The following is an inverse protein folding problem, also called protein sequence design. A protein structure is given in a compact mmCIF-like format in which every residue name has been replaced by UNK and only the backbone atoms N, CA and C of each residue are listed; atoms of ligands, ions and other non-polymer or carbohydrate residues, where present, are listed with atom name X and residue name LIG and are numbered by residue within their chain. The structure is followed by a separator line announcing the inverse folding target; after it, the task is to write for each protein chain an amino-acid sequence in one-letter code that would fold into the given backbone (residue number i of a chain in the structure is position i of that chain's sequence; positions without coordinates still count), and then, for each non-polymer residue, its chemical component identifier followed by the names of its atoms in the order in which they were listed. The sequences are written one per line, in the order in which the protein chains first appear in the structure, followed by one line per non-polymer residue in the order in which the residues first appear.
data_IF_132612690792
#
_entry.id   IF_132612690792
#
_cell.length_a   1.000
_cell.length_b   1.000
_cell.length_c   1.000
_cell.angle_alpha   90.00
_cell.angle_beta   90.00
_cell.angle_gamma   90.00
#
_symmetry.space_group_name_H-M   'P 1'
#
loop_
_entity.id
_entity.type
_entity.pdbx_description
1 polymer ?
#
# COMPACT_ATOMS: atom_id res chain seq x y z
N UNK A 1 16.99 -10.68 -21.68
CA UNK A 1 17.58 -8.80 -22.33
C UNK A 1 16.67 -8.18 -21.77
N UNK A 2 17.12 -7.31 -20.84
CA UNK A 2 16.48 -6.25 -20.67
C UNK A 2 16.45 -5.47 -21.68
N UNK A 3 15.27 -5.10 -22.33
CA UNK A 3 14.69 -4.15 -23.47
C UNK A 3 14.90 -3.08 -22.72
N UNK A 4 16.02 -2.00 -23.06
CA UNK A 4 15.51 -0.50 -22.14
C UNK A 4 14.71 0.46 -23.37
N UNK A 5 13.10 0.48 -22.71
CA UNK A 5 12.19 1.44 -23.59
C UNK A 5 12.47 2.63 -23.89
N UNK A 6 13.72 3.30 -23.45
CA UNK A 6 14.19 4.44 -23.94
C UNK A 6 14.83 4.11 -25.75
N UNK A 7 15.50 3.17 -25.60
CA UNK A 7 15.99 2.67 -27.35
C UNK A 7 14.85 2.57 -28.14
N UNK A 8 14.11 1.53 -27.71
CA UNK A 8 12.86 1.45 -28.58
C UNK A 8 12.10 2.88 -28.77
N UNK A 9 11.51 3.66 -28.04
CA UNK A 9 11.17 5.02 -28.28
C UNK A 9 12.22 6.07 -29.93
N UNK A 10 13.92 5.56 -29.39
CA UNK A 10 14.76 6.37 -29.93
C UNK A 10 14.85 5.81 -31.99
N UNK A 11 14.27 4.23 -31.52
CA UNK A 11 14.16 3.44 -33.01
C UNK A 11 13.01 3.58 -33.50
N UNK A 12 11.73 4.34 -33.10
CA UNK A 12 10.86 4.31 -33.65
C UNK A 12 9.39 3.22 -33.52
N UNK A 13 10.21 2.45 -32.15
CA UNK A 13 9.30 1.35 -32.13
C UNK A 13 7.69 1.87 -31.16
N UNK A 14 8.27 2.34 -30.61
CA UNK A 14 6.81 3.14 -30.27
C UNK A 14 6.58 4.59 -30.88
N UNK A 15 5.59 4.44 -30.50
CA UNK A 15 4.27 5.64 -31.28
C UNK A 15 4.74 6.95 -30.02
N UNK A 16 4.92 7.76 -30.37
CA UNK A 16 5.02 9.30 -29.55
C UNK A 16 3.61 9.70 -29.96
N UNK A 17 2.93 9.98 -28.85
CA UNK A 17 1.30 10.94 -28.56
C UNK A 17 1.56 12.55 -29.35
N UNK A 18 0.34 12.85 -29.82
CA UNK A 18 0.61 14.59 -29.22
C UNK A 18 0.14 15.15 -27.85
N UNK A 19 -0.01 14.17 -26.65
CA UNK A 19 -0.30 14.61 -25.32
C UNK A 19 0.91 14.86 -24.45
N UNK A 20 0.71 15.72 -23.51
CA UNK A 20 1.78 16.03 -22.18
C UNK A 20 0.97 15.87 -21.23
N UNK A 21 1.74 15.00 -20.52
CA UNK A 21 1.70 14.93 -18.75
C UNK A 21 2.49 15.70 -18.19
N UNK A 22 1.74 16.58 -17.05
CA UNK A 22 2.60 17.49 -16.28
C UNK A 22 2.73 16.57 -15.02
N UNK A 23 3.71 17.05 -14.46
CA UNK A 23 4.21 16.03 -13.41
C UNK A 23 5.15 17.11 -12.81
N UNK A 24 5.03 17.30 -10.98
CA UNK A 24 5.84 17.71 -10.08
C UNK A 24 6.80 16.67 -9.50
N UNK A 25 7.93 16.55 -9.94
CA UNK A 25 9.14 15.59 -9.17
C UNK A 25 10.31 16.79 -8.48
N UNK A 26 10.49 16.43 -7.27
CA UNK A 26 11.83 16.84 -6.53
C UNK A 26 11.48 18.35 -6.49
N UNK A 27 9.89 18.57 -6.66
CA UNK A 27 9.95 20.37 -6.34
C UNK A 27 9.76 20.92 -7.91
N UNK A 28 10.43 20.52 -9.21
CA UNK A 28 10.32 20.99 -10.24
C UNK A 28 8.82 20.10 -11.26
N UNK A 29 8.27 21.14 -11.60
CA UNK A 29 7.20 21.02 -12.48
C UNK A 29 7.44 21.12 -13.83
N UNK A 30 7.23 19.86 -14.86
CA UNK A 30 7.62 19.82 -16.53
C UNK A 30 6.15 19.30 -17.16
N UNK A 31 6.49 19.31 -18.24
CA UNK A 31 5.54 18.80 -19.11
C UNK A 31 6.06 17.47 -20.19
N UNK A 32 6.26 16.61 -20.06
CA UNK A 32 6.47 15.03 -20.09
C UNK A 32 5.55 14.85 -21.61
N UNK A 33 6.33 13.94 -22.88
CA UNK A 33 5.90 13.45 -23.61
C UNK A 33 4.64 11.87 -23.19
N UNK A 34 3.71 11.57 -24.13
CA UNK A 34 3.47 10.97 -23.32
C UNK A 34 3.55 9.88 -25.25
N UNK A 35 3.37 8.59 -24.57
CA UNK A 35 4.26 7.64 -25.72
C UNK A 35 3.18 6.49 -25.54
N UNK A 36 2.78 5.32 -26.09
CA UNK A 36 1.65 4.49 -26.41
C UNK A 36 2.56 3.11 -26.30
N UNK A 37 1.89 2.82 -25.18
CA UNK A 37 3.56 1.01 -24.80
C UNK A 37 1.99 0.45 -25.37
N UNK A 38 2.89 -1.02 -25.70
CA UNK A 38 2.39 -2.22 -26.04
C UNK A 38 2.20 -3.05 -24.57
N UNK A 39 1.12 -3.69 -24.24
CA UNK A 39 0.71 -3.72 -22.81
C UNK A 39 2.15 -5.10 -22.45
N UNK A 40 3.20 -5.65 -23.37
CA UNK A 40 3.84 -6.70 -23.40
C UNK A 40 5.54 -6.25 -22.56
N UNK A 41 5.17 -4.84 -23.05
CA UNK A 41 6.32 -4.28 -22.75
C UNK A 41 6.40 -3.64 -20.80
N UNK A 42 5.35 -3.77 -20.32
CA UNK A 42 4.85 -3.22 -19.15
C UNK A 42 4.76 -4.39 -18.07
N UNK A 43 4.91 -4.33 -17.21
CA UNK A 43 4.99 -4.48 -15.91
C UNK A 43 4.24 -3.96 -14.27
N UNK A 44 3.37 -4.62 -13.40
CA UNK A 44 2.96 -3.86 -11.90
C UNK A 44 4.17 -3.52 -11.69
N UNK A 45 4.30 -2.82 -11.10
CA UNK A 45 4.92 -2.17 -9.96
C UNK A 45 5.12 -3.23 -8.28
N UNK A 46 5.77 -3.72 -7.79
CA UNK A 46 5.14 -4.69 -6.79
C UNK A 46 5.75 -3.97 -5.06
N UNK A 47 6.00 -2.79 -5.12
CA UNK A 47 6.36 -1.79 -4.28
C UNK A 47 4.93 -1.15 -4.42
N UNK A 48 3.85 -1.26 -4.47
CA UNK A 48 2.25 -0.29 -4.93
C UNK A 48 1.83 -0.93 -3.92
N UNK A 49 1.19 0.53 -2.54
CA UNK A 49 1.22 0.57 -1.48
C UNK A 49 -0.26 0.48 -1.20
N UNK A 50 -1.11 0.43 -2.39
CA UNK A 50 -2.46 -0.48 -2.87
C UNK A 50 -2.76 -1.62 -2.38
N UNK A 51 -1.53 -2.66 -2.52
CA UNK A 51 -1.48 -4.16 -2.18
C UNK A 51 -0.57 -4.91 -2.18
N UNK A 52 0.39 -3.81 -0.83
CA UNK A 52 1.21 -4.47 -0.29
C UNK A 52 0.73 -5.60 0.58
N UNK A 53 -0.07 -5.51 1.70
CA UNK A 53 -0.47 -6.58 2.03
C UNK A 53 -0.95 -7.87 1.57
N UNK A 54 -1.59 -7.73 0.38
CA UNK A 54 -2.09 -8.92 -0.27
C UNK A 54 -0.60 -9.38 -1.19
N UNK A 55 0.04 -8.85 -1.49
CA UNK A 55 1.31 -9.58 -2.39
C UNK A 55 2.49 -9.98 -1.02
N UNK A 56 2.36 -9.54 0.27
CA UNK A 56 2.91 -9.91 1.33
C UNK A 56 2.79 -11.35 1.64
N UNK A 57 1.09 -11.17 2.27
CA UNK A 57 0.79 -13.00 1.89
C UNK A 57 1.38 -13.60 1.09
N UNK A 58 1.40 -13.42 -0.49
CA UNK A 58 1.36 -14.20 -1.84
C UNK A 58 2.89 -14.61 -1.51
N UNK A 59 4.16 -13.57 -1.05
CA UNK A 59 4.94 -13.96 -0.57
C UNK A 59 5.28 -15.06 0.57
N UNK A 60 4.91 -14.88 1.58
CA UNK A 60 4.67 -16.08 2.72
C UNK A 60 4.12 -17.09 2.05
N UNK A 61 3.59 -17.55 1.10
CA UNK A 61 2.82 -18.58 0.66
C UNK A 61 3.54 -19.65 -0.44
N UNK A 62 3.90 -18.44 -1.61
CA UNK A 62 4.62 -18.98 -2.72
C UNK A 62 5.92 -18.61 -3.21
N UNK A 63 6.60 -17.10 -2.24
CA UNK A 63 8.46 -16.80 -2.61
C UNK A 63 7.61 -15.27 -3.04
N UNK A 64 8.88 -14.68 -3.46
CA UNK A 64 9.41 -13.18 -4.21
C UNK A 64 9.39 -13.62 -5.42
N UNK A 65 8.08 -13.17 -6.13
CA UNK A 65 8.02 -12.90 -7.87
C UNK A 65 9.16 -12.02 -8.57
N UNK A 66 9.40 -12.45 -9.32
CA UNK A 66 10.58 -11.09 -10.10
C UNK A 66 10.00 -10.53 -11.18
N UNK A 67 10.14 -9.30 -10.84
CA UNK A 67 9.54 -8.25 -12.01
C UNK A 67 10.11 -7.92 -12.90
N UNK A 68 9.71 -8.57 -14.56
CA UNK A 68 10.56 -7.91 -15.62
C UNK A 68 9.72 -8.13 -16.38
N UNK A 69 10.10 -7.35 -17.77
CA UNK A 69 9.20 -7.31 -18.84
C UNK A 69 9.07 -9.00 -19.58
N UNK A 70 7.90 -9.36 -19.76
CA UNK A 70 7.34 -10.87 -20.67
C UNK A 70 7.05 -11.17 -19.99
N UNK A 71 7.14 -11.38 -18.05
CA UNK A 71 6.63 -11.93 -17.71
C UNK A 71 5.12 -12.13 -17.18
N UNK A 72 4.81 -12.78 -17.93
CA UNK A 72 2.83 -12.73 -17.80
C UNK A 72 2.65 -13.34 -16.60
N UNK A 73 3.07 -14.27 -16.24
CA UNK A 73 3.01 -15.12 -14.53
C UNK A 73 2.64 -14.02 -14.25
N UNK A 74 3.82 -12.98 -13.78
CA UNK A 74 4.06 -12.11 -12.63
C UNK A 74 2.63 -11.24 -12.90
N UNK A 75 2.96 -10.70 -14.10
CA UNK A 75 1.69 -9.62 -14.26
C UNK A 75 -0.03 -10.57 -14.52
N UNK A 76 -0.25 -11.47 -14.28
CA UNK A 76 -1.35 -12.31 -14.12
C UNK A 76 -2.09 -12.14 -12.38
N UNK A 77 -0.69 -12.70 -11.75
CA UNK A 77 -0.82 -12.15 -10.69
C UNK A 77 -1.27 -11.49 -9.89
N UNK A 78 -0.09 -10.01 -10.42
CA UNK A 78 -0.69 -8.80 -9.88
C UNK A 78 -2.15 -8.01 -10.50
N UNK A 79 -2.41 -8.59 -11.66
CA UNK A 79 -3.83 -8.12 -12.40
C UNK A 79 -4.84 -8.85 -10.98
N UNK A 80 -4.92 -9.77 -10.72
CA UNK A 80 -5.78 -10.64 -10.16
C UNK A 80 -5.83 -9.85 -8.36
N UNK A 81 -4.81 -9.24 -8.04
CA UNK A 81 -4.59 -8.44 -6.55
C UNK A 81 -5.35 -6.88 -6.86
N UNK A 82 -5.36 -6.21 -8.50
CA UNK A 82 -5.23 -4.96 -8.58
C UNK A 82 -6.54 -5.14 -8.58
N UNK A 83 -7.66 -6.24 -8.96
CA UNK A 83 -8.86 -6.96 -9.38
C UNK A 83 -9.75 -6.77 -8.41
N UNK A 84 -9.46 -8.09 -7.40
CA UNK A 84 -9.75 -7.98 -6.24
C UNK A 84 -9.74 -7.08 -5.11
N UNK A 85 -8.70 -5.75 -5.47
CA UNK A 85 -9.08 -5.18 -4.20
C UNK A 85 -10.16 -4.00 -4.19
N UNK A 86 -10.57 -3.75 -5.53
CA UNK A 86 -11.74 -2.99 -5.81
C UNK A 86 -12.65 -2.86 -7.19
N UNK A 87 -13.11 -4.58 -7.32
CA UNK A 87 -13.69 -4.88 -8.21
C UNK A 87 -14.43 -3.76 -9.32
N UNK A 88 -15.50 -3.18 -8.42
CA UNK A 88 -16.47 -2.21 -8.94
C UNK A 88 -15.36 -1.42 -9.50
N UNK A 89 -14.84 -0.26 -8.57
CA UNK A 89 -14.33 0.39 -9.55
C UNK A 89 -12.72 -0.18 -10.78
N UNK A 90 -12.60 -1.46 -10.83
CA UNK A 90 -12.15 -1.53 -11.49
C UNK A 90 -12.83 -1.72 -13.11
N UNK A 91 -14.13 -2.11 -12.90
CA UNK A 91 -15.18 -2.51 -13.76
C UNK A 91 -15.62 -1.01 -14.26
N UNK A 92 -15.64 -0.26 -13.53
CA UNK A 92 -16.15 1.11 -14.29
C UNK A 92 -14.77 1.91 -15.47
N UNK A 93 -13.75 1.80 -14.84
CA UNK A 93 -12.61 2.12 -15.34
C UNK A 93 -12.40 1.05 -16.90
N UNK A 94 -12.59 0.34 -16.61
CA UNK A 94 -12.98 -0.45 -18.23
C UNK A 94 -13.94 -0.37 -18.91
N UNK A 95 -15.13 0.01 -18.73
CA UNK A 95 -16.18 0.43 -19.28
C UNK A 95 -15.97 2.06 -19.86
N UNK A 96 -15.71 2.51 -19.00
CA UNK A 96 -14.91 4.10 -19.41
C UNK A 96 -14.04 4.13 -20.36
N UNK A 97 -13.28 3.19 -20.40
CA UNK A 97 -12.08 2.92 -21.29
C UNK A 97 -12.39 2.23 -23.00
N UNK A 98 -13.39 1.55 -22.46
CA UNK A 98 -13.74 1.01 -23.87
C UNK A 98 -14.92 2.14 -25.00
N UNK A 99 -15.51 2.94 -23.69
CA UNK A 99 -16.56 3.90 -24.33
C UNK A 99 -15.52 5.31 -25.24
N UNK A 100 -14.49 5.67 -24.57
CA UNK A 100 -13.95 6.87 -24.57
C UNK A 100 -12.15 6.85 -25.00
N UNK A 101 -11.79 5.63 -25.04
CA UNK A 101 -10.55 5.50 -24.44
C UNK A 101 -9.78 5.99 -23.01
N UNK A 102 -8.54 5.37 -23.36
CA UNK A 102 -7.67 5.65 -21.80
C UNK A 102 -7.82 7.92 -21.84
N UNK A 103 -8.30 8.03 -20.64
CA UNK A 103 -8.47 9.63 -20.51
C UNK A 103 -7.07 9.94 -19.66
N UNK A 104 -6.61 9.61 -18.89
CA UNK A 104 -5.25 10.02 -18.55
C UNK A 104 -4.16 8.80 -18.75
N UNK A 105 -3.11 9.78 -18.93
CA UNK A 105 -1.90 9.49 -18.97
C UNK A 105 -1.48 8.45 -17.52
N UNK A 106 -0.70 7.15 -18.14
CA UNK A 106 -0.37 6.87 -16.64
C UNK A 106 1.12 7.06 -16.42
N UNK A 107 2.00 6.74 -15.47
CA UNK A 107 3.96 6.74 -15.68
C UNK A 107 4.28 5.48 -15.58
N UNK A 108 5.11 5.29 -16.04
CA UNK A 108 6.03 4.09 -15.88
C UNK A 108 7.61 4.55 -16.01
N UNK A 109 8.69 3.60 -15.63
CA UNK A 109 9.97 3.54 -15.68
C UNK A 109 10.37 3.29 -16.83
N UNK A 110 11.76 3.16 -17.30
CA UNK A 110 12.52 2.78 -18.47
C UNK A 110 12.58 1.54 -18.17
N UNK A 111 12.48 0.69 -17.25
CA UNK A 111 12.95 -0.87 -16.91
C UNK A 111 10.82 -1.62 -17.27
N UNK A 112 10.14 -0.50 -17.45
CA UNK A 112 8.71 -0.97 -18.11
C UNK A 112 7.67 -1.26 -16.91
N UNK A 113 8.13 -0.67 -15.75
CA UNK A 113 7.43 -0.66 -14.40
C UNK A 113 6.26 0.28 -14.32
N UNK A 114 5.12 0.02 -14.46
CA UNK A 114 3.77 1.06 -13.92
C UNK A 114 3.48 1.48 -12.71
N UNK A 115 3.99 2.95 -12.34
CA UNK A 115 3.69 3.43 -10.93
C UNK A 115 3.07 4.08 -11.19
N UNK A 116 2.10 4.33 -11.92
CA UNK A 116 0.81 5.06 -12.15
C UNK A 116 -0.02 4.64 -12.91
N UNK A 117 -1.10 4.56 -12.59
CA UNK A 117 -1.95 4.03 -13.56
C UNK A 117 -2.61 2.53 -13.81
N UNK A 118 -1.70 1.45 -13.09
CA UNK A 118 -2.51 0.40 -12.66
C UNK A 118 -3.68 -0.11 -12.81
N UNK A 119 -4.95 0.86 -12.41
CA UNK A 119 -6.16 0.36 -12.44
C UNK A 119 -6.47 0.05 -14.17
N UNK A 120 -5.92 1.05 -15.14
CA UNK A 120 -5.74 1.36 -16.53
C UNK A 120 -5.14 0.69 -17.16
N UNK A 121 -4.16 0.25 -16.74
CA UNK A 121 -3.24 -0.77 -16.83
C UNK A 121 -3.88 -2.10 -17.01
N UNK A 122 -4.39 -2.34 -15.74
CA UNK A 122 -5.30 -3.62 -15.76
C UNK A 122 -6.89 -3.51 -16.55
N UNK A 123 -7.45 -2.39 -16.45
CA UNK A 123 -8.53 -2.89 -17.51
C UNK A 123 -8.09 -3.10 -18.81
N UNK A 124 -7.28 -2.62 -19.57
CA UNK A 124 -6.67 -2.59 -21.34
C UNK A 124 -6.40 -4.12 -20.73
N UNK A 125 -4.98 -4.38 -20.21
CA UNK A 125 -5.19 -5.84 -20.32
C UNK A 125 -6.46 -7.04 -20.30
N UNK A 126 -7.25 -6.68 -19.82
CA UNK A 126 -8.56 -7.33 -19.69
C UNK A 126 -9.09 -7.38 -20.99
N UNK A 127 -9.37 -5.78 -21.58
CA UNK A 127 -10.04 -5.92 -22.62
C UNK A 127 -9.23 -6.30 -23.97
N UNK A 128 -7.98 -6.33 -23.64
CA UNK A 128 -7.05 -6.95 -25.21
C UNK A 128 -7.57 -8.64 -25.16
N UNK A 129 -7.47 -9.09 -23.75
CA UNK A 129 -7.79 -10.89 -23.39
C UNK A 129 -9.48 -10.71 -23.72
N UNK A 130 -10.45 -10.47 -23.88
CA UNK A 130 -11.82 -10.37 -24.05
C UNK A 130 -12.14 -9.81 -25.52
N UNK A 131 -11.04 -8.92 -26.01
CA UNK A 131 -11.70 -8.69 -27.53
C UNK A 131 -10.85 -9.26 -28.80
N UNK A 132 -9.53 -9.99 -28.27
CA UNK A 132 -8.57 -9.83 -28.69
C UNK A 132 -7.97 -8.71 -29.55
N UNK A 133 -7.93 -7.95 -29.58
CA UNK A 133 -7.68 -6.41 -30.03
C UNK A 133 -6.31 -5.97 -29.44
N UNK A 134 -5.71 -5.67 -30.32
CA UNK A 134 -4.49 -5.13 -29.33
C UNK A 134 -4.53 -3.44 -28.59
N UNK A 135 -4.27 -3.37 -27.18
CA UNK A 135 -4.41 -2.41 -26.70
C UNK A 135 -2.90 -1.39 -26.31
N UNK A 136 -2.89 -0.67 -25.88
CA UNK A 136 -1.91 0.48 -25.90
C UNK A 136 -2.19 0.98 -24.55
N UNK A 137 -1.14 0.84 -23.42
CA UNK A 137 -1.05 1.88 -22.44
C UNK A 137 -0.29 3.48 -22.66
N UNK A 138 -0.95 4.29 -22.73
CA UNK A 138 -0.53 5.94 -22.93
C UNK A 138 0.34 6.20 -21.84
N UNK A 139 1.25 6.67 -21.25
CA UNK A 139 2.07 6.84 -20.30
C UNK A 139 3.46 7.61 -21.13
N UNK A 140 3.79 8.88 -19.50
CA UNK A 140 5.21 9.15 -19.75
C UNK A 140 5.98 8.28 -19.16
N UNK A 141 7.18 8.35 -19.42
CA UNK A 141 8.40 7.25 -19.37
C UNK A 141 9.35 8.59 -18.45
N UNK A 142 9.90 7.57 -17.07
CA UNK A 142 10.80 7.98 -16.58
C UNK A 142 11.71 7.62 -16.23
N UNK A 143 13.20 8.21 -16.60
CA UNK A 143 14.41 7.21 -16.33
C UNK A 143 14.80 7.23 -14.78
N UNK A 144 13.96 6.77 -14.32
CA UNK A 144 14.99 6.57 -12.90
C UNK A 144 15.05 4.75 -12.41
N UNK A 145 16.40 4.74 -11.21
CA UNK A 145 16.69 3.48 -11.25
C UNK A 145 16.18 2.95 -9.41
N UNK A 146 15.07 2.42 -9.83
CA UNK A 146 14.47 1.78 -8.19
C UNK A 146 15.81 1.40 -7.07
N UNK A 147 16.73 0.88 -7.66
CA UNK A 147 17.92 0.22 -7.02
C UNK A 147 18.65 1.27 -6.35
N UNK A 148 18.52 2.68 -6.77
CA UNK A 148 19.22 3.91 -6.56
C UNK A 148 18.31 4.50 -5.56
N UNK A 149 18.74 4.81 -4.56
CA UNK A 149 17.95 4.99 -2.66
C UNK A 149 17.48 6.70 -3.50
N UNK A 150 18.14 7.55 -4.40
CA UNK A 150 17.96 9.25 -4.27
C UNK A 150 16.60 9.17 -4.91
N UNK A 151 16.49 7.94 -6.14
CA UNK A 151 15.46 7.55 -7.43
C UNK A 151 14.17 7.09 -6.70
N UNK A 152 14.55 6.42 -5.98
CA UNK A 152 13.35 5.66 -5.39
C UNK A 152 12.50 6.29 -4.04
N UNK A 153 13.56 7.57 -3.75
CA UNK A 153 12.95 8.21 -3.00
C UNK A 153 11.67 9.39 -4.27
N UNK A 154 12.54 9.61 -5.04
CA UNK A 154 11.80 10.86 -6.65
C UNK A 154 10.29 9.63 -6.68
N UNK A 155 10.11 8.16 -6.67
CA UNK A 155 9.15 7.95 -7.29
C UNK A 155 8.29 7.29 -6.26
N UNK A 156 8.95 7.44 -4.64
CA UNK A 156 7.75 7.45 -4.06
C UNK A 156 7.20 8.63 -3.99
N UNK A 157 7.57 9.92 -3.85
CA UNK A 157 7.09 11.12 -3.63
C UNK A 157 6.20 11.53 -4.75
N UNK A 158 6.72 10.45 -6.03
CA UNK A 158 5.26 11.19 -7.19
C UNK A 158 4.51 9.81 -6.85
N UNK A 159 4.51 8.08 -6.39
CA UNK A 159 3.32 7.57 -6.20
C UNK A 159 2.43 8.31 -5.15
N UNK A 160 3.18 9.11 -4.07
CA UNK A 160 2.13 9.38 -3.33
C UNK A 160 1.47 10.92 -3.84
N UNK A 161 1.99 11.69 -4.32
CA UNK A 161 1.17 13.04 -5.00
C UNK A 161 0.34 12.87 -6.08
N UNK A 162 0.25 11.32 -6.84
CA UNK A 162 -0.40 11.08 -7.78
C UNK A 162 -1.71 10.09 -7.43
N UNK A 163 -1.52 9.40 -6.02
CA UNK A 163 -2.62 8.74 -5.78
C UNK A 163 -3.19 9.19 -4.46
N UNK A 164 -2.61 10.00 -3.70
CA UNK A 164 -2.97 11.18 -2.69
C UNK A 164 -3.45 12.34 -3.68
N UNK A 165 -2.57 13.14 -4.02
CA UNK A 165 -2.71 14.66 -4.09
C UNK A 165 -4.08 15.01 -4.69
N UNK A 166 -4.60 13.93 -5.70
CA UNK A 166 -5.90 14.30 -6.52
C UNK A 166 -7.27 14.21 -5.78
N UNK A 167 -8.14 15.01 -6.60
CA UNK A 167 -9.25 15.11 -5.92
C UNK A 167 -10.24 13.30 -5.69
N UNK A 168 -10.30 12.61 -7.02
CA UNK A 168 -10.91 11.56 -7.44
C UNK A 168 -10.33 10.17 -6.58
N UNK A 169 -10.17 9.96 -5.59
CA UNK A 169 -9.96 8.98 -4.74
C UNK A 169 -9.86 7.80 -4.60
N UNK A 170 -9.96 6.74 -4.73
CA UNK A 170 -10.12 5.36 -4.61
C UNK A 170 -9.65 5.25 -2.91
N UNK A 171 -10.33 5.21 -1.83
CA UNK A 171 -9.85 5.17 -1.08
C UNK A 171 -8.78 3.57 -0.57
N UNK A 172 -7.59 4.00 0.61
CA UNK A 172 -6.59 2.78 0.72
C UNK A 172 -7.75 1.88 1.86
N UNK A 173 -7.33 0.78 1.43
CA UNK A 173 -7.63 -0.25 2.92
C UNK A 173 -6.89 0.59 3.76
N UNK A 174 -7.27 0.94 5.42
CA UNK A 174 -6.78 1.17 6.18
C UNK A 174 -5.39 0.79 6.72
N UNK A 175 -5.38 -0.99 6.89
CA UNK A 175 -4.34 -1.35 6.97
C UNK A 175 -3.08 -1.53 6.11
N UNK A 176 -3.53 -1.51 4.28
CA UNK A 176 -3.02 -0.67 4.05
C UNK A 176 -2.01 0.50 3.85
N UNK A 177 -2.59 1.49 4.38
CA UNK A 177 -2.23 2.84 4.49
C UNK A 177 -0.97 2.65 5.74
N UNK A 178 -1.46 2.04 6.56
CA UNK A 178 -0.73 2.23 8.14
C UNK A 178 0.38 1.28 7.46
N UNK A 179 0.46 0.18 6.93
CA UNK A 179 1.60 -0.17 6.25
C UNK A 179 2.75 0.91 5.23
N UNK A 180 1.93 0.72 4.51
CA UNK A 180 2.43 2.15 3.47
C UNK A 180 3.18 3.15 4.28
N UNK A 181 2.40 3.83 5.08
CA UNK A 181 3.17 5.06 6.03
C UNK A 181 4.41 4.41 7.26
N UNK A 182 4.17 2.73 7.43
CA UNK A 182 5.29 2.41 8.35
C UNK A 182 6.65 2.36 7.89
N UNK A 183 6.33 1.05 6.07
CA UNK A 183 7.00 0.72 4.94
C UNK A 183 8.31 2.12 5.59
N UNK A 184 7.18 2.67 4.63
CA UNK A 184 7.95 4.23 3.84
C UNK A 184 9.12 4.76 4.90
N UNK A 185 8.60 5.02 6.13
CA UNK A 185 9.38 5.66 7.10
C UNK A 185 10.14 5.27 8.03
N UNK A 186 9.76 3.75 8.24
CA UNK A 186 10.51 2.99 9.37
C UNK A 186 11.32 2.25 8.85
N UNK A 187 11.05 1.32 8.03
CA UNK A 187 11.74 0.06 7.28
C UNK A 187 12.96 0.72 6.10
N UNK A 188 12.10 1.64 5.40
CA UNK A 188 13.07 2.05 4.22
C UNK A 188 13.55 3.02 4.36
N UNK A 189 12.89 4.06 4.86
CA UNK A 189 13.46 4.92 5.38
C UNK A 189 13.92 6.30 4.68
N UNK A 190 12.99 6.05 3.70
CA UNK A 190 13.00 6.90 2.23
C UNK A 190 12.31 8.39 2.67
N UNK A 191 11.87 8.75 4.19
CA UNK A 191 10.90 9.82 3.99
C UNK A 191 11.31 9.92 5.42
N UNK A 192 10.68 11.53 5.98
CA UNK A 192 10.57 11.71 7.38
C UNK A 192 8.93 11.70 7.31
N UNK A 193 8.17 11.84 8.65
CA UNK A 193 6.72 12.35 8.30
C UNK A 193 6.30 13.52 8.26
N UNK A 194 7.48 14.44 7.85
CA UNK A 194 7.16 15.73 7.25
C UNK A 194 7.50 15.82 5.70
N UNK A 195 8.33 15.07 5.14
CA UNK A 195 8.38 14.73 4.00
C UNK A 195 7.14 14.22 3.39
N UNK A 196 6.81 13.13 4.17
CA UNK A 196 5.43 12.05 3.77
C UNK A 196 4.38 12.93 3.52
N UNK A 197 4.06 13.56 4.21
CA UNK A 197 3.31 14.73 4.80
C UNK A 197 2.95 15.68 2.99
N UNK A 198 4.30 16.03 2.70
CA UNK A 198 4.49 17.15 2.05
C UNK A 198 4.16 16.16 0.84
N UNK A 199 4.52 15.53 0.75
CA UNK A 199 4.50 14.24 -0.95
C UNK A 199 2.90 13.88 -0.64
N UNK A 200 2.08 13.47 0.37
CA UNK A 200 0.95 12.88 0.32
C UNK A 200 -0.41 14.06 0.05
N UNK A 201 0.07 15.31 0.41
CA UNK A 201 -0.60 16.81 0.24
C UNK A 201 -1.57 16.68 1.97
N UNK A 202 -0.74 15.57 2.59
CA UNK A 202 -1.52 15.57 4.20
C UNK A 202 -1.68 17.14 4.39
N UNK A 203 -2.52 17.79 5.22
CA UNK A 203 -2.77 19.39 5.95
C UNK A 203 -1.77 19.34 7.40
N UNK A 204 -1.41 17.98 7.78
CA UNK A 204 -0.65 17.77 8.95
C UNK A 204 0.02 16.43 9.24
N UNK A 205 0.94 16.45 10.25
CA UNK A 205 1.24 15.16 10.63
C UNK A 205 0.87 14.26 11.56
N UNK A 206 -0.17 14.63 11.95
CA UNK A 206 -1.28 14.20 12.88
C UNK A 206 -1.27 12.41 12.48
N UNK A 207 -2.06 12.26 11.36
CA UNK A 207 -2.97 11.18 11.38
C UNK A 207 -1.65 10.32 10.43
N UNK A 208 -0.43 10.97 10.14
CA UNK A 208 0.95 9.70 9.70
C UNK A 208 1.43 9.47 10.97
N UNK A 209 2.00 10.17 12.02
CA UNK A 209 2.09 9.91 13.58
C UNK A 209 0.97 9.15 13.97
N UNK A 210 0.04 8.84 13.77
CA UNK A 210 -1.44 7.88 14.42
C UNK A 210 -0.84 6.69 13.44
N UNK A 211 -0.90 6.58 12.63
CA UNK A 211 -1.19 5.21 11.87
C UNK A 211 1.26 4.81 11.91
N UNK A 212 1.89 5.83 12.40
CA UNK A 212 2.86 5.01 13.07
C UNK A 212 2.36 4.53 14.20
N UNK A 213 2.00 4.85 15.05
CA UNK A 213 1.57 4.22 16.61
C UNK A 213 0.80 2.94 15.96
N UNK A 214 -0.38 3.11 15.32
CA UNK A 214 -1.42 1.70 15.11
C UNK A 214 -0.06 0.71 14.30
N UNK A 215 0.84 0.85 13.70
CA UNK A 215 1.75 -0.10 13.09
C UNK A 215 2.76 -0.65 13.98
N UNK A 216 3.16 0.17 14.87
CA UNK A 216 4.08 -0.26 16.08
C UNK A 216 3.35 -1.37 17.46
N UNK A 217 1.63 -1.14 17.40
CA UNK A 217 0.90 -2.12 18.37
C UNK A 217 0.53 -3.22 17.33
N UNK A 218 0.25 -3.10 15.89
CA UNK A 218 0.38 -4.05 14.77
C UNK A 218 1.24 -4.74 15.30
N UNK A 219 2.69 -4.30 14.79
CA UNK A 219 4.00 -5.25 14.85
C UNK A 219 4.59 -5.82 16.46
N UNK A 220 3.69 -5.21 17.30
CA UNK A 220 4.00 -6.18 18.70
C UNK A 220 3.01 -7.35 18.84
N UNK A 221 1.59 -6.83 18.22
CA UNK A 221 0.59 -7.98 18.18
C UNK A 221 1.09 -9.29 17.75
N UNK A 222 1.51 -9.14 16.39
CA UNK A 222 2.12 -9.68 15.54
C UNK A 222 3.61 -10.63 15.98
N UNK A 223 4.39 -10.26 16.77
CA UNK A 223 5.48 -10.34 17.99
C UNK A 223 4.86 -11.29 18.77
N UNK A 224 3.29 -11.47 19.18
CA UNK A 224 2.76 -12.24 20.08
C UNK A 224 2.22 -13.64 19.48
N UNK A 225 1.41 -13.10 18.33
CA UNK A 225 0.95 -14.66 17.67
C UNK A 225 1.79 -15.13 17.20
N UNK A 226 2.92 -14.76 16.41
CA UNK A 226 3.68 -15.38 15.39
C UNK A 226 5.06 -15.32 16.07
N UNK A 227 5.66 -15.38 17.02
CA UNK A 227 7.02 -14.88 17.94
C UNK A 227 8.17 -15.39 17.02
N UNK A 228 7.96 -16.78 16.30
CA UNK A 228 9.16 -16.70 15.21
C UNK A 228 9.09 -16.79 14.27
N UNK A 229 8.54 -15.07 13.71
CA UNK A 229 8.51 -14.80 12.14
C UNK A 229 8.75 -13.31 12.67
N UNK A 230 9.27 -12.88 11.15
CA UNK A 230 9.11 -11.21 10.85
C UNK A 230 7.74 -10.48 10.98
N UNK A 231 7.69 -9.78 12.03
CA UNK A 231 6.04 -9.03 12.14
C UNK A 231 6.11 -8.24 10.89
N UNK A 232 6.87 -7.58 9.90
CA UNK A 232 6.59 -7.11 9.00
C UNK A 232 6.55 -7.88 7.29
N UNK A 233 6.58 -9.26 7.57
CA UNK A 233 6.61 -9.95 6.72
C UNK A 233 5.40 -10.58 6.78
N UNK A 234 4.45 -10.68 7.60
CA UNK A 234 2.88 -11.19 8.18
C UNK A 234 1.89 -9.71 8.65
N UNK A 235 2.22 -8.81 8.51
CA UNK A 235 1.32 -7.86 8.50
C UNK A 235 0.12 -8.02 7.45
N UNK A 236 0.39 -8.62 6.61
CA UNK A 236 -1.12 -9.05 5.70
C UNK A 236 -2.27 -9.46 7.07
N UNK A 237 -1.56 -10.44 7.95
CA UNK A 237 -2.64 -11.15 8.52
C UNK A 237 -3.54 -9.57 9.96
N UNK A 238 -2.88 -8.57 9.53
CA UNK A 238 -3.44 -7.39 10.55
C UNK A 238 -4.57 -6.60 9.77
N UNK A 239 -4.75 -7.59 8.48
CA UNK A 239 -5.82 -6.51 7.64
C UNK A 239 -7.01 -8.15 7.78
N UNK A 240 -6.22 -9.24 7.80
CA UNK A 240 -7.31 -10.41 7.53
C UNK A 240 -8.64 -10.47 9.20
N UNK A 241 -7.37 -10.09 9.91
CA UNK A 241 -8.28 -9.83 11.64
C UNK A 241 -8.77 -8.73 11.79
N UNK A 242 -8.69 -8.06 10.56
CA UNK A 242 -9.69 -6.74 10.41
C UNK A 242 -8.88 -5.66 11.82
N UNK A 243 -7.70 -5.75 12.08
CA UNK A 243 -7.25 -5.13 13.46
C UNK A 243 -6.93 -3.66 13.37
N UNK A 244 -7.57 -2.71 12.57
CA UNK A 244 -7.50 -1.41 12.65
C UNK A 244 -8.84 -0.61 13.50
N UNK A 245 -9.64 -1.54 13.60
CA UNK A 245 -10.79 -1.34 14.36
C UNK A 245 -10.60 -1.53 15.86
N UNK A 246 -10.17 -2.42 16.12
CA UNK A 246 -9.51 -2.37 17.94
C UNK A 246 -8.30 -1.92 18.25
N UNK A 247 -7.43 -1.64 17.76
CA UNK A 247 -6.54 -0.75 17.71
C UNK A 247 -6.43 0.98 17.87
N UNK A 248 -7.76 0.78 17.26
CA UNK A 248 -7.56 2.49 17.27
C UNK A 248 -8.08 2.69 18.42
N UNK A 249 -9.59 2.03 18.91
CA UNK A 249 -9.97 2.41 20.13
C UNK A 249 -8.99 2.52 20.89
N UNK A 250 -7.89 1.52 21.52
CA UNK A 250 -7.08 1.58 22.36
C UNK A 250 -5.98 2.87 22.36
N UNK A 251 -5.39 3.15 21.22
CA UNK A 251 -4.20 3.48 20.65
C UNK A 251 -4.18 4.75 21.27
N UNK A 252 -5.35 5.58 21.50
CA UNK A 252 -4.72 7.20 22.24
C UNK A 252 -4.91 6.78 23.49
N UNK A 253 -5.35 5.66 23.96
CA UNK A 253 -4.94 5.79 26.12
C UNK A 253 -4.04 5.15 25.93
N UNK A 254 -3.13 4.01 25.31
CA UNK A 254 -2.05 3.19 24.99
C UNK A 254 -0.53 4.45 25.48
N UNK A 255 -1.51 5.50 24.11
CA UNK A 255 -0.12 6.76 23.93
C UNK A 255 0.09 7.86 24.91
N UNK A 256 -0.96 7.98 26.12
CA UNK A 256 -1.09 8.87 27.15
C UNK A 256 -0.62 8.28 27.86
N UNK A 257 -0.47 6.64 28.16
CA UNK A 257 0.17 6.55 29.76
C UNK A 257 1.74 6.56 29.78
N UNK A 258 2.19 7.07 31.04
CA UNK A 258 3.69 7.70 31.57
C UNK A 258 4.15 6.42 31.94
N UNK A 259 3.38 5.45 33.02
CA UNK A 259 4.01 4.72 33.41
C UNK A 259 3.24 3.15 32.80
N UNK A 260 4.12 2.36 33.02
CA UNK A 260 3.69 1.10 32.85
C UNK A 260 3.07 0.33 31.55
N UNK A 261 3.62 1.56 30.46
CA UNK A 261 3.05 1.81 29.18
C UNK A 261 3.19 0.58 28.30
N UNK A 262 4.68 -0.24 28.50
CA UNK A 262 4.79 -1.31 28.01
C UNK A 262 4.32 -2.75 28.15
N UNK A 263 4.00 -3.17 29.94
CA UNK A 263 3.47 -4.14 30.10
C UNK A 263 1.65 -4.01 30.09
N UNK A 264 1.31 -2.66 30.09
CA UNK A 264 0.18 -2.43 29.83
C UNK A 264 -0.20 -2.69 28.61
N UNK A 265 0.65 -2.41 27.92
CA UNK A 265 0.69 -2.59 26.15
C UNK A 265 0.18 -4.27 25.66
N UNK A 266 1.17 -4.76 26.32
CA UNK A 266 1.62 -6.51 26.07
C UNK A 266 0.19 -6.77 26.47
N UNK A 267 -0.41 -6.60 28.04
CA UNK A 267 -1.38 -7.56 28.28
C UNK A 267 -2.44 -6.83 27.59
N UNK A 268 -2.72 -6.13 26.95
CA UNK A 268 -4.21 -5.35 26.29
C UNK A 268 -3.72 -6.42 24.87
N UNK A 269 -2.83 -6.68 24.21
CA UNK A 269 -2.47 -7.13 23.10
C UNK A 269 -2.50 -8.51 23.19
N UNK A 270 -2.09 -9.15 23.92
CA UNK A 270 -2.32 -10.42 24.72
C UNK A 270 -4.19 -11.02 24.73
N UNK A 271 -4.41 -9.90 25.36
CA UNK A 271 -5.75 -10.10 25.37
C UNK A 271 -7.07 -10.42 24.43
N UNK A 272 -6.59 -9.53 23.35
CA UNK A 272 -6.93 -9.80 21.75
C UNK A 272 -6.56 -10.86 21.11
N UNK A 273 -5.42 -10.82 21.09
CA UNK A 273 -4.71 -12.51 20.65
C UNK A 273 -6.08 -13.52 21.12
N UNK A 274 -5.83 -13.75 22.54
CA UNK A 274 -6.76 -14.78 22.66
C UNK A 274 -8.31 -14.78 22.56
N UNK A 275 -8.61 -13.60 22.68
CA UNK A 275 -9.98 -12.99 22.17
C UNK A 275 -10.67 -13.33 19.96
N UNK A 276 -9.43 -13.22 19.72
CA UNK A 276 -9.46 -13.47 18.39
C UNK A 276 -9.57 -14.72 18.23
N UNK A 277 -8.32 -15.41 18.85
CA UNK A 277 -7.83 -17.39 18.72
C UNK A 277 -9.52 -17.49 19.39
N UNK A 278 -10.46 -17.39 20.33
CA UNK A 278 -11.77 -17.84 20.44
C UNK A 278 -13.18 -17.52 19.77
N UNK A 279 -12.77 -16.85 18.59
CA UNK A 279 -13.72 -15.67 17.74
C UNK A 279 -13.89 -16.70 16.64
N UNK A 280 -14.89 -17.16 15.80
CA UNK A 280 -14.88 -17.14 14.21
C UNK A 280 -14.65 -15.94 13.26
N UNK A 281 -13.97 -16.07 12.35
CA UNK A 281 -13.10 -15.66 11.47
C UNK A 281 -14.07 -14.35 11.17
N UNK A 282 -14.10 -12.97 11.74
CA UNK A 282 -14.82 -11.68 11.51
C UNK A 282 -15.82 -11.51 12.42
N UNK A 283 -15.77 -11.95 13.42
CA UNK A 283 -16.69 -11.31 14.67
C UNK A 283 -16.47 -9.95 15.26
N UNK A 284 -17.97 -9.17 14.71
CA UNK A 284 -17.48 -7.90 15.01
C UNK A 284 -17.40 -7.69 16.32
N UNK A 285 -17.50 -8.28 17.13
CA UNK A 285 -17.60 -8.34 19.05
C UNK A 285 -16.25 -8.23 19.55
N UNK A 286 -15.13 -8.70 18.74
CA UNK A 286 -13.86 -7.81 19.48
C UNK A 286 -13.38 -6.62 19.59
N UNK A 287 -13.82 -5.69 18.45
CA UNK A 287 -13.56 -4.55 18.92
C UNK A 287 -14.36 -3.60 20.46
N UNK A 288 -15.77 -4.23 20.22
CA UNK A 288 -16.75 -4.08 21.39
C UNK A 288 -15.69 -5.05 22.82
N UNK A 289 -15.14 -6.11 22.59
CA UNK A 289 -14.37 -6.21 24.25
C UNK A 289 -13.55 -5.46 24.44
N UNK A 290 -12.91 -5.03 22.80
CA UNK A 290 -11.86 -4.24 23.32
C UNK A 290 -11.76 -2.91 23.90
N UNK A 291 -12.81 -2.42 23.41
CA UNK A 291 -12.98 -0.92 23.94
C UNK A 291 -13.74 -1.11 25.03
N UNK A 292 -14.33 -2.62 25.47
CA UNK A 292 -14.53 -2.94 27.44
C UNK A 292 -13.82 -3.06 28.30
N UNK A 293 -12.55 -3.32 27.79
CA UNK A 293 -11.36 -3.23 28.06
C UNK A 293 -11.01 -1.89 28.65
N UNK A 294 -10.99 -1.10 27.52
CA UNK A 294 -10.47 0.10 27.65
C UNK A 294 -11.35 0.87 28.56
N UNK A 295 -12.23 1.04 28.69
CA UNK A 295 -13.64 1.40 29.76
C UNK A 295 -13.63 0.98 30.74
N UNK A 296 -13.40 -0.40 31.27
CA UNK A 296 -13.31 -0.96 32.64
C UNK A 296 -11.88 -1.40 33.48
N UNK A 297 -11.00 -1.06 32.34
CA UNK A 297 -9.54 -1.44 33.14
C UNK A 297 -8.54 -0.24 32.64
N UNK A 298 -8.33 0.53 31.62
CA UNK A 298 -7.40 1.20 31.27
C UNK A 298 -7.77 3.17 31.70
N UNK A 299 -8.86 2.98 31.88
CA UNK A 299 -9.63 4.41 32.49
C UNK A 299 -9.74 4.24 34.02
N UNK A 300 -9.99 3.39 34.57
CA UNK A 300 -10.01 2.89 35.66
C UNK A 300 -8.70 3.10 36.60
N UNK A 301 -8.59 3.77 37.17
CA UNK A 301 -6.79 3.59 38.14
C UNK A 301 -6.78 2.61 39.21
N UNK A 302 -7.65 2.30 39.80
CA UNK A 302 -7.64 1.15 40.66
C UNK A 302 -7.72 -0.26 40.03
N UNK A 303 -8.61 -0.20 38.88
CA UNK A 303 -8.59 -1.76 37.76
C UNK A 303 -7.38 -1.65 37.17
N UNK A 304 -6.87 -1.21 36.31
CA UNK A 304 -5.67 -0.84 35.98
C UNK A 304 -4.32 -0.91 36.57
N UNK A 305 -3.81 -0.75 37.87
CA UNK A 305 -3.12 -1.11 38.91
C UNK A 305 -3.31 -2.85 39.41
N UNK A 306 -4.45 -3.07 39.05
CA UNK A 306 -4.81 -4.78 39.59
C UNK A 306 -4.22 -5.18 38.16
N UNK A 307 -4.46 -4.65 36.84
CA UNK A 307 -4.19 -5.67 35.57
C UNK A 307 -2.30 -5.67 35.60
N UNK A 308 -1.78 -4.87 35.93
CA UNK A 308 -0.37 -4.82 35.78
C UNK A 308 -0.09 -5.52 36.93
N UNK A 309 -0.24 -5.98 38.02
CA UNK A 309 -0.11 -7.12 39.28
C UNK A 309 -0.93 -8.47 38.52
N UNK A 310 -1.82 -8.51 38.11
CA UNK A 310 -1.94 -9.94 37.90
C UNK A 310 -1.26 -10.44 36.73
N UNK A 311 -0.30 -10.16 35.64
CA UNK A 311 0.44 -10.58 34.77
C UNK A 311 1.83 -11.07 35.10
N UNK A 312 2.46 -10.96 36.43
CA UNK A 312 3.52 -11.24 36.75
C UNK A 312 3.25 -12.20 37.55
N UNK A 313 1.96 -12.77 38.15
CA UNK A 313 1.41 -14.58 38.54
C UNK A 313 0.96 -15.47 36.89
#
# INVERSE_FOLDING_TARGET
MNQDLNELIKNGDIEKTTLKKRLTIGGETKDYPVYKFPLEYLYYNDQNGRINTVYHRYISDHGKLTPEIGNSKYNEIFERFIYESKKQALKNTQVSISEKGQQEPGVILSDGRVIDGNRRFTALRTIQKETNIQQYFEAVILSFDINNKIDEKKIKELELDLQLGREERVSYDPIDRIFDVYNTIEVQRLMTPEEYKKASGAGNTKGINKDLRLANLIIKFLSIVAPNENPIDKFYLARELKLDGPLEDIERTINKLKKDKETITQNVLTILAVQIAKSEIGDRDITRKIRDVKYNILDNPEMKERFIVATDE
#
